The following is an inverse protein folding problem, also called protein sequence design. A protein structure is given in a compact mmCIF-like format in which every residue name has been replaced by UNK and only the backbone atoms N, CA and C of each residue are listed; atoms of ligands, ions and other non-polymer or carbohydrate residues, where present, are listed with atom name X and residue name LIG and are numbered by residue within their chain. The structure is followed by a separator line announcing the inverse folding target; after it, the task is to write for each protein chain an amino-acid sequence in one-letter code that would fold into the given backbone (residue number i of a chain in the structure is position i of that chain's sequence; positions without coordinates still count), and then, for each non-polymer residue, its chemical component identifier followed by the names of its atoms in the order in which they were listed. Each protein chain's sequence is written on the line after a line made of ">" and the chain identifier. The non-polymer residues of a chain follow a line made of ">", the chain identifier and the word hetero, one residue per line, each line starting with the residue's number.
data_IF_903372348111
#
_entry.id   IF_903372348111
#
_cell.length_a   1.000
_cell.length_b   1.000
_cell.length_c   1.000
_cell.angle_alpha   90.00
_cell.angle_beta   90.00
_cell.angle_gamma   90.00
#
_symmetry.space_group_name_H-M   'P 1'
#
loop_
_entity.id
_entity.type
_entity.pdbx_description
1 polymer ?
#
# COMPACT_ATOMS: atom_id res chain seq x y z
N UNK A 1 73.02 -56.95 -4.21
CA UNK A 1 72.21 -58.05 -3.38
C UNK A 1 71.08 -57.41 -2.80
N UNK A 2 70.05 -57.54 -3.66
CA UNK A 2 68.85 -58.15 -3.24
C UNK A 2 67.92 -57.48 -2.09
N UNK A 3 66.64 -56.69 -2.21
CA UNK A 3 66.00 -57.32 -2.58
C UNK A 3 64.45 -56.35 -2.93
N UNK A 4 63.17 -56.24 -3.62
CA UNK A 4 62.12 -55.97 -3.68
C UNK A 4 61.48 -56.87 -2.91
N UNK A 5 60.21 -57.05 -2.89
CA UNK A 5 59.23 -56.24 -2.94
C UNK A 5 57.98 -55.93 -1.94
N UNK A 6 57.18 -55.02 -1.46
CA UNK A 6 55.96 -55.29 -1.35
C UNK A 6 54.34 -53.90 -1.43
N UNK A 7 54.14 -54.78 -2.27
CA UNK A 7 52.72 -54.03 -2.55
C UNK A 7 52.13 -54.46 -1.77
N UNK A 8 50.61 -53.73 -1.78
CA UNK A 8 49.18 -53.88 -1.77
C UNK A 8 48.60 -53.53 -0.64
N UNK A 9 47.48 -52.72 -0.80
CA UNK A 9 46.22 -52.49 -0.13
C UNK A 9 46.60 -50.97 0.53
N UNK A 10 46.20 -50.12 -0.20
CA UNK A 10 44.99 -48.98 0.13
C UNK A 10 43.90 -48.71 -1.03
N UNK A 11 43.42 -49.77 -1.56
CA UNK A 11 42.15 -49.65 -2.07
C UNK A 11 41.11 -50.28 -1.52
N UNK A 12 40.45 -49.11 -0.82
CA UNK A 12 38.64 -49.45 -0.58
C UNK A 12 38.59 -48.52 0.93
N UNK A 13 38.33 -47.51 0.67
CA UNK A 13 37.38 -45.91 1.62
C UNK A 13 37.59 -44.81 0.52
N UNK A 14 36.61 -44.80 -0.63
CA UNK A 14 36.08 -43.94 -0.91
C UNK A 14 34.83 -44.05 -1.43
N UNK A 15 33.57 -44.85 -0.51
CA UNK A 15 32.10 -44.89 -1.11
C UNK A 15 31.58 -44.77 -0.14
N UNK A 16 31.18 -43.81 0.47
CA UNK A 16 30.19 -43.20 1.76
C UNK A 16 30.64 -41.56 2.00
N UNK A 17 30.67 -40.89 0.77
CA UNK A 17 30.28 -39.14 1.56
C UNK A 17 29.36 -38.93 0.03
N UNK A 18 28.05 -39.52 -0.29
CA UNK A 18 26.97 -39.17 -1.30
C UNK A 18 25.84 -39.13 -1.21
N UNK A 19 25.02 -38.82 -0.33
CA UNK A 19 23.58 -38.64 -0.21
C UNK A 19 23.32 -37.91 0.87
N UNK A 20 23.52 -36.68 1.61
CA UNK A 20 23.13 -35.95 2.43
C UNK A 20 23.34 -34.14 1.77
N UNK A 21 23.01 -34.21 0.07
CA UNK A 21 22.62 -32.96 -0.19
C UNK A 21 21.38 -32.60 -0.99
N UNK A 22 20.38 -32.90 -0.77
CA UNK A 22 19.48 -32.54 -2.09
C UNK A 22 17.52 -32.79 -1.03
N UNK A 23 18.03 -31.16 0.26
CA UNK A 23 16.57 -31.15 0.54
C UNK A 23 16.80 -29.57 0.84
N UNK A 24 17.43 -28.85 -0.27
CA UNK A 24 17.46 -27.27 -0.50
C UNK A 24 15.93 -27.10 -0.99
N UNK A 25 15.10 -27.04 0.78
CA UNK A 25 13.71 -26.61 0.42
C UNK A 25 13.66 -25.58 -0.42
N UNK A 26 13.33 -25.13 -1.91
CA UNK A 26 12.96 -24.28 -3.11
C UNK A 26 11.79 -23.20 -2.05
N UNK A 27 12.22 -22.57 -1.36
CA UNK A 27 11.38 -21.40 -0.89
C UNK A 27 11.12 -20.76 -1.78
N UNK A 28 9.67 -21.20 -2.44
CA UNK A 28 8.65 -20.53 -3.44
C UNK A 28 8.78 -18.83 -3.24
N UNK A 29 9.80 -17.99 -3.12
CA UNK A 29 9.32 -16.36 -3.20
C UNK A 29 7.97 -16.06 -4.19
N UNK A 30 7.05 -16.14 -3.07
CA UNK A 30 5.89 -15.42 -3.63
C UNK A 30 6.08 -14.31 -5.06
N UNK A 31 5.31 -14.91 -6.09
CA UNK A 31 5.81 -13.66 -7.10
C UNK A 31 5.16 -12.28 -6.71
N UNK A 32 6.34 -11.27 -6.37
CA UNK A 32 6.65 -9.47 -6.43
C UNK A 32 5.32 -9.26 -6.80
N UNK A 33 4.01 -8.75 -6.39
CA UNK A 33 2.83 -8.36 -7.11
C UNK A 33 3.23 -6.89 -7.54
N UNK A 34 3.66 -6.92 -9.22
CA UNK A 34 3.94 -5.91 -10.02
C UNK A 34 3.21 -4.60 -9.89
N UNK A 35 3.78 -3.18 -9.27
CA UNK A 35 2.79 -2.07 -8.67
C UNK A 35 2.07 -1.87 -10.25
N UNK A 36 1.05 -2.11 -10.57
CA UNK A 36 0.14 -0.99 -11.46
C UNK A 36 0.52 0.36 -11.60
N UNK A 37 1.01 0.99 -12.80
CA UNK A 37 0.66 1.99 -13.40
C UNK A 37 -0.25 2.83 -13.23
N UNK A 38 -1.47 2.01 -14.01
CA UNK A 38 -2.43 3.07 -14.46
C UNK A 38 -3.63 2.80 -13.33
N UNK A 39 -3.23 2.59 -11.59
CA UNK A 39 -3.59 2.97 -10.42
C UNK A 39 -3.28 3.60 -9.54
N UNK A 40 -2.99 4.20 -8.68
CA UNK A 40 -2.45 5.34 -7.42
C UNK A 40 -3.61 4.97 -5.97
N UNK A 41 -3.02 4.94 -5.01
CA UNK A 41 -3.40 4.52 -3.83
C UNK A 41 -2.51 5.66 -3.02
N UNK A 42 -3.48 7.18 -2.45
CA UNK A 42 -2.88 8.06 -1.81
C UNK A 42 -3.41 8.46 -0.59
N UNK A 43 -2.48 9.13 0.50
CA UNK A 43 -2.92 9.96 1.41
C UNK A 43 -2.22 9.62 3.04
N UNK A 44 -3.16 9.69 4.18
CA UNK A 44 -2.42 9.55 5.52
C UNK A 44 -2.62 7.73 6.02
N UNK A 45 -2.62 7.05 7.31
CA UNK A 45 -2.62 6.00 7.87
C UNK A 45 -3.27 4.79 6.77
N UNK A 46 -4.76 5.40 6.65
CA UNK A 46 -6.28 4.89 6.04
C UNK A 46 -5.25 3.95 4.92
N UNK A 47 -4.78 4.96 3.74
CA UNK A 47 -4.47 4.95 2.14
C UNK A 47 -2.85 3.66 2.44
N UNK A 48 -2.50 4.11 3.78
CA UNK A 48 -1.03 2.99 4.44
C UNK A 48 -1.88 1.30 3.98
N UNK A 49 -3.03 1.32 5.10
CA UNK A 49 -3.26 0.19 5.23
C UNK A 49 -4.51 -0.17 3.79
N UNK A 50 -4.88 0.42 3.16
CA UNK A 50 -5.58 -0.16 2.06
C UNK A 50 -4.42 -0.31 0.87
N UNK A 51 -3.25 -0.11 0.46
CA UNK A 51 -1.72 -0.02 -0.27
C UNK A 51 -1.83 -1.58 0.00
N UNK A 52 -1.66 -1.82 1.10
CA UNK A 52 -1.16 -3.45 1.44
C UNK A 52 -1.83 -4.27 0.72
N UNK A 53 -3.30 -4.21 0.53
CA UNK A 53 -4.16 -4.97 -0.62
C UNK A 53 -4.67 -4.81 -1.76
N UNK A 54 -3.59 -3.83 -2.15
CA UNK A 54 -3.66 -3.50 -3.68
C UNK A 54 -2.48 -3.52 -4.70
N UNK A 55 -2.93 -3.77 -5.65
CA UNK A 55 -1.36 -3.27 -6.72
C UNK A 55 -0.89 -2.19 -7.15
N UNK A 56 -1.61 -1.39 -6.61
CA UNK A 56 -1.66 0.26 -7.02
C UNK A 56 -0.22 0.79 -6.63
N UNK A 57 0.64 1.72 -7.41
CA UNK A 57 1.44 2.49 -7.05
C UNK A 57 0.99 3.57 -5.58
N UNK A 58 1.43 3.69 -4.65
CA UNK A 58 1.15 4.59 -3.67
C UNK A 58 2.24 5.40 -3.48
N UNK A 59 1.61 6.74 -3.01
CA UNK A 59 2.07 8.24 -2.29
C UNK A 59 1.55 8.45 -0.78
N UNK A 60 1.65 7.80 0.00
CA UNK A 60 0.96 7.47 1.48
C UNK A 60 1.71 7.47 2.56
N UNK A 61 1.90 7.98 3.80
CA UNK A 61 2.37 8.11 5.08
C UNK A 61 1.10 8.57 6.13
N UNK A 62 1.22 7.79 6.80
CA UNK A 62 0.67 7.73 8.44
C UNK A 62 0.83 8.97 8.91
N UNK A 63 -0.16 9.71 10.24
CA UNK A 63 -0.05 11.08 10.42
C UNK A 63 -0.39 12.03 10.14
N UNK A 64 -0.39 12.19 8.56
CA UNK A 64 -0.26 13.48 8.14
C UNK A 64 -1.50 14.10 8.00
N UNK A 65 -1.88 15.47 8.05
CA UNK A 65 -3.14 16.67 8.20
C UNK A 65 -3.00 16.47 5.94
N UNK A 66 -4.04 16.69 5.34
CA UNK A 66 -3.98 17.30 4.07
C UNK A 66 -2.97 18.02 3.81
N UNK A 67 -2.77 19.38 4.64
CA UNK A 67 -1.90 20.07 4.01
C UNK A 67 -0.53 19.81 4.13
N UNK A 68 0.11 18.73 5.32
CA UNK A 68 1.69 17.86 5.24
C UNK A 68 1.73 17.42 4.54
N UNK A 69 0.32 16.67 3.99
CA UNK A 69 0.28 15.46 2.79
C UNK A 69 0.60 16.56 1.82
N UNK A 70 0.56 17.19 1.49
CA UNK A 70 0.84 17.95 -0.35
C UNK A 70 1.88 18.49 0.07
N UNK A 71 2.64 19.09 1.56
CA UNK A 71 3.29 19.43 1.33
C UNK A 71 4.90 18.55 0.98
N UNK A 72 4.66 17.35 1.22
CA UNK A 72 5.51 15.93 1.13
C UNK A 72 5.25 15.68 -0.51
N UNK A 73 4.22 15.75 -1.08
CA UNK A 73 4.17 14.41 -1.56
C UNK A 73 3.21 15.84 -3.61
N UNK A 74 3.35 16.72 -3.00
CA UNK A 74 2.48 17.59 -4.03
C UNK A 74 3.49 17.80 -5.55
N UNK A 75 4.75 17.60 -5.31
CA UNK A 75 5.46 17.52 -6.27
C UNK A 75 5.59 16.06 -6.96
N UNK A 76 5.43 15.05 -6.09
CA UNK A 76 5.37 13.87 -6.94
C UNK A 76 4.45 13.49 -7.31
N UNK A 77 3.05 13.79 -7.12
CA UNK A 77 2.09 14.07 -7.40
C UNK A 77 1.83 14.35 -8.99
N UNK A 78 2.40 15.47 -8.98
CA UNK A 78 2.59 16.40 -10.57
C UNK A 78 3.49 15.57 -11.57
N UNK A 79 3.82 14.40 -11.28
CA UNK A 79 4.87 13.22 -12.01
C UNK A 79 3.71 12.65 -12.44
N UNK A 80 2.95 12.03 -11.73
CA UNK A 80 2.03 10.83 -12.22
C UNK A 80 0.97 11.26 -13.06
N UNK A 81 0.65 9.79 -13.59
CA UNK A 81 -0.19 10.10 -14.73
C UNK A 81 -1.33 8.90 -14.52
N UNK A 82 -1.77 8.83 -13.18
CA UNK A 82 -2.75 7.32 -13.06
C UNK A 82 -4.30 7.92 -13.59
N UNK A 83 -5.08 6.43 -13.87
CA UNK A 83 -6.34 6.62 -14.84
C UNK A 83 -7.47 6.67 -13.55
N UNK A 84 -6.77 5.99 -12.66
CA UNK A 84 -7.45 5.46 -11.01
C UNK A 84 -7.00 5.87 -10.08
N UNK A 85 -7.61 6.70 -8.95
CA UNK A 85 -7.21 6.98 -7.97
C UNK A 85 -7.59 6.90 -6.55
N UNK A 86 -7.32 6.71 -5.65
CA UNK A 86 -7.85 6.54 -4.24
C UNK A 86 -7.13 7.75 -3.62
N UNK A 87 -7.96 8.64 -3.20
CA UNK A 87 -7.75 9.76 -1.93
C UNK A 87 -7.91 9.18 -0.60
N UNK A 88 -7.70 9.04 0.63
CA UNK A 88 -7.98 9.08 1.85
C UNK A 88 -7.20 9.67 2.41
N UNK A 89 -7.77 11.21 3.03
CA UNK A 89 -6.97 12.16 3.75
C UNK A 89 -8.31 12.98 4.16
N UNK A 90 -8.02 13.54 5.58
CA UNK A 90 -8.90 14.28 6.07
C UNK A 90 -8.90 13.60 7.94
N UNK A 91 -8.50 12.59 7.72
CA UNK A 91 -8.58 11.50 9.32
C UNK A 91 -7.68 12.44 10.47
N UNK A 92 -6.54 12.83 10.00
CA UNK A 92 -5.59 13.41 11.26
C UNK A 92 -5.66 15.24 10.94
N UNK A 93 -6.99 15.77 9.64
CA UNK A 93 -7.09 17.01 10.18
C UNK A 93 -7.85 17.97 11.09
N UNK A 94 -7.89 17.43 12.25
CA UNK A 94 -8.43 18.19 12.68
C UNK A 94 -9.62 19.52 12.26
N UNK A 95 -9.96 20.49 12.70
CA UNK A 95 -10.91 21.50 12.11
C UNK A 95 -9.81 22.61 11.67
N UNK A 96 -9.11 22.67 11.17
CA UNK A 96 -7.91 23.31 10.43
C UNK A 96 -8.44 23.70 9.51
N UNK A 97 -8.71 24.67 8.86
CA UNK A 97 -9.12 25.90 7.70
C UNK A 97 -7.95 25.30 6.46
N UNK A 98 -6.94 25.38 6.56
CA UNK A 98 -5.72 24.80 5.84
C UNK A 98 -5.90 23.49 5.25
N UNK A 99 -6.17 22.94 5.71
CA UNK A 99 -7.23 21.08 5.62
C UNK A 99 -7.76 21.20 4.17
N UNK A 100 -8.84 21.78 4.01
CA UNK A 100 -9.67 22.69 3.29
C UNK A 100 -9.16 22.84 2.06
N UNK A 101 -8.47 23.68 1.79
CA UNK A 101 -7.26 24.34 1.03
C UNK A 101 -6.44 23.15 0.28
N UNK A 102 -6.15 22.58 1.32
CA UNK A 102 -5.08 21.34 0.73
C UNK A 102 -5.49 20.18 -0.01
N UNK A 103 -6.67 19.73 0.67
CA UNK A 103 -7.96 18.81 -0.32
C UNK A 103 -8.13 19.18 -1.42
N UNK A 104 -8.45 20.76 -1.66
CA UNK A 104 -9.03 21.26 -3.04
C UNK A 104 -7.89 21.56 -4.00
N UNK A 105 -6.66 21.70 -3.16
CA UNK A 105 -5.42 21.77 -3.71
C UNK A 105 -4.50 20.16 -5.07
N UNK A 106 -4.80 19.22 -3.62
CA UNK A 106 -4.60 17.69 -3.68
C UNK A 106 -5.90 17.17 -5.26
N UNK A 107 -6.59 17.69 -5.02
CA UNK A 107 -7.77 16.80 -6.00
C UNK A 107 -7.52 17.44 -7.46
N UNK A 108 -7.04 19.21 -7.54
CA UNK A 108 -6.88 20.10 -8.69
C UNK A 108 -5.48 19.27 -9.45
N UNK A 109 -4.91 18.98 -8.50
CA UNK A 109 -3.60 18.06 -9.55
C UNK A 109 -3.58 16.55 -10.01
N UNK A 110 -4.78 16.17 -9.59
CA UNK A 110 -5.28 14.46 -10.21
C UNK A 110 -5.69 14.38 -11.26
N UNK A 111 -5.10 14.11 -12.18
CA UNK A 111 -5.35 13.85 -13.27
C UNK A 111 -6.48 12.92 -13.71
N UNK A 112 -6.67 12.22 -13.22
CA UNK A 112 -7.65 10.76 -13.22
C UNK A 112 -8.67 10.71 -14.13
N UNK A 113 -9.33 9.67 -14.48
CA UNK A 113 -10.81 9.18 -15.35
C UNK A 113 -11.18 9.06 -14.43
N UNK A 114 -10.52 8.20 -12.91
CA UNK A 114 -11.63 7.92 -12.06
C UNK A 114 -10.88 8.10 -10.73
N UNK A 115 -11.62 9.14 -10.06
CA UNK A 115 -11.31 9.30 -8.48
C UNK A 115 -12.37 8.73 -7.25
N UNK A 116 -11.71 8.48 -6.47
CA UNK A 116 -12.27 7.89 -5.40
C UNK A 116 -12.32 8.50 -4.34
N UNK A 117 -12.99 8.85 -3.06
CA UNK A 117 -12.34 9.43 -1.68
C UNK A 117 -12.69 8.38 -0.86
N UNK A 118 -11.77 8.52 0.05
CA UNK A 118 -12.26 6.99 1.42
C UNK A 118 -12.92 8.60 2.46
N UNK A 119 -13.81 8.80 3.09
CA UNK A 119 -14.88 9.46 3.90
C UNK A 119 -14.18 9.07 5.35
N UNK A 120 -13.31 9.92 5.77
CA UNK A 120 -13.03 10.13 7.26
C UNK A 120 -14.22 9.63 8.07
N UNK A 121 -13.62 9.38 9.40
CA UNK A 121 -14.78 8.88 10.24
C UNK A 121 -15.91 10.16 10.50
N UNK A 122 -16.96 9.72 10.59
CA UNK A 122 -18.38 10.43 10.94
C UNK A 122 -17.94 11.46 12.04
N UNK A 123 -17.44 10.34 13.33
CA UNK A 123 -17.67 10.36 14.51
C UNK A 123 -16.52 11.23 15.27
N UNK A 124 -15.43 11.05 14.52
CA UNK A 124 -13.87 11.24 14.91
C UNK A 124 -13.30 12.65 14.49
N UNK A 125 -13.65 12.46 12.58
CA UNK A 125 -13.32 13.62 11.80
C UNK A 125 -15.05 14.26 10.82
N UNK A 126 -15.84 14.96 12.12
CA UNK A 126 -16.88 15.15 11.29
C UNK A 126 -16.77 16.41 10.37
N UNK A 127 -16.30 17.23 10.38
CA UNK A 127 -15.95 18.40 9.96
C UNK A 127 -14.98 18.16 8.59
N UNK A 128 -13.52 17.57 8.45
CA UNK A 128 -13.27 17.14 7.59
C UNK A 128 -13.29 15.81 6.53
N UNK A 129 -14.58 15.27 6.95
CA UNK A 129 -15.68 14.26 6.07
C UNK A 129 -16.58 15.44 5.51
N UNK A 130 -16.85 16.43 6.09
CA UNK A 130 -17.80 17.55 5.13
C UNK A 130 -17.22 17.70 4.18
N UNK A 131 -15.33 18.32 4.46
CA UNK A 131 -14.81 19.21 3.17
C UNK A 131 -14.89 18.32 2.18
N UNK A 132 -14.19 17.02 2.43
CA UNK A 132 -14.14 15.65 1.61
C UNK A 132 -14.98 15.68 0.53
N UNK A 133 -16.47 15.55 1.46
CA UNK A 133 -17.59 15.17 0.00
C UNK A 133 -18.07 16.62 -0.36
N UNK A 134 -17.77 17.55 0.02
CA UNK A 134 -17.85 18.93 -1.02
C UNK A 134 -16.49 19.05 -1.77
N UNK A 135 -15.61 18.66 -1.51
CA UNK A 135 -14.36 18.84 -2.69
C UNK A 135 -14.68 17.39 -3.50
N UNK A 136 -14.93 16.34 -3.23
CA UNK A 136 -15.41 15.64 -4.30
C UNK A 136 -16.73 15.97 -5.15
N UNK A 137 -17.65 16.35 -4.56
CA UNK A 137 -18.47 17.18 -5.27
C UNK A 137 -18.52 17.81 -6.33
N UNK A 138 -17.59 19.23 -6.06
CA UNK A 138 -16.75 20.12 -6.66
C UNK A 138 -16.85 19.51 -8.22
N UNK A 139 -15.94 18.20 -7.83
CA UNK A 139 -15.34 17.16 -9.64
C UNK A 139 -15.72 16.25 -9.62
N UNK A 140 -17.25 15.87 -9.56
CA UNK A 140 -17.89 14.76 -9.67
C UNK A 140 -17.55 13.04 -9.23
N UNK A 141 -16.64 13.51 -8.22
CA UNK A 141 -15.92 12.33 -8.10
C UNK A 141 -16.70 11.08 -6.80
N UNK A 142 -16.13 10.32 -6.56
CA UNK A 142 -16.82 8.99 -6.12
C UNK A 142 -16.36 9.66 -4.27
N UNK A 143 -17.64 9.20 -3.06
CA UNK A 143 -16.89 8.60 -1.95
C UNK A 143 -17.43 7.76 -1.37
N UNK A 144 -16.53 6.88 -0.91
CA UNK A 144 -16.32 5.67 -0.44
C UNK A 144 -16.59 6.00 1.09
N UNK A 145 -18.00 5.49 1.67
CA UNK A 145 -18.39 5.39 2.86
C UNK A 145 -17.43 4.62 3.81
N UNK A 146 -17.16 4.68 4.83
CA UNK A 146 -17.11 3.34 5.82
C UNK A 146 -17.60 2.50 6.44
N UNK A 147 -18.19 1.65 6.16
CA UNK A 147 -18.86 0.77 7.23
C UNK A 147 -18.58 0.64 8.44
N UNK A 148 -19.41 0.87 9.34
CA UNK A 148 -18.40 0.87 10.98
C UNK A 148 -18.03 -0.94 11.11
N UNK A 149 -18.68 -1.65 10.92
CA UNK A 149 -18.01 -2.80 11.28
C UNK A 149 -16.50 -3.23 10.04
N UNK A 150 -16.12 -2.30 9.34
CA UNK A 150 -14.75 -2.99 8.53
C UNK A 150 -14.03 -2.09 9.20
N UNK A 151 -14.14 -1.01 10.05
CA UNK A 151 -13.48 -0.29 10.57
C UNK A 151 -12.69 -1.37 12.17
N UNK A 152 -11.61 -1.10 12.99
CA UNK A 152 -10.72 -1.45 13.98
C UNK A 152 -11.30 -0.66 15.14
N UNK A 153 -10.96 -1.25 16.28
CA UNK A 153 -11.73 -1.15 17.62
C UNK A 153 -11.15 0.54 17.79
N UNK A 154 -10.54 0.98 17.01
CA UNK A 154 -10.16 2.37 17.04
C UNK A 154 -11.05 3.65 16.32
N UNK A 155 -12.14 2.95 15.34
CA UNK A 155 -13.24 3.41 15.13
C UNK A 155 -12.18 4.72 14.06
N UNK A 156 -11.46 4.28 13.55
CA UNK A 156 -10.71 5.53 12.64
C UNK A 156 -9.78 4.08 11.27
N UNK A 157 -9.52 3.05 11.45
CA UNK A 157 -8.42 2.31 10.79
C UNK A 157 -9.07 1.35 9.97
N UNK A 158 -8.88 0.78 9.20
CA UNK A 158 -10.25 -0.16 8.19
C UNK A 158 -9.11 -1.72 8.63
N UNK A 159 -10.41 -2.32 8.91
CA UNK A 159 -9.71 -3.65 9.19
C UNK A 159 -9.05 -4.70 7.99
N UNK A 160 -8.40 -5.74 7.89
CA UNK A 160 -7.76 -6.13 6.71
C UNK A 160 -9.11 -6.69 5.48
N UNK A 161 -10.36 -6.57 5.92
CA UNK A 161 -11.61 -6.93 5.01
C UNK A 161 -12.08 -5.99 4.63
N UNK A 162 -12.02 -4.66 5.56
CA UNK A 162 -12.41 -3.27 5.04
C UNK A 162 -11.48 -2.92 4.06
N UNK A 163 -10.04 -3.03 4.25
CA UNK A 163 -9.13 -2.37 3.50
C UNK A 163 -9.53 -3.37 1.81
N UNK A 164 -9.83 -4.57 1.95
CA UNK A 164 -10.03 -5.84 0.65
C UNK A 164 -11.29 -4.90 0.01
N UNK A 165 -12.02 -4.56 0.52
CA UNK A 165 -13.38 -4.27 -0.07
C UNK A 165 -13.38 -2.80 -0.85
N UNK A 166 -12.45 -2.39 0.04
CA UNK A 166 -11.99 -0.52 -0.85
C UNK A 166 -11.50 -0.73 -2.09
N UNK A 167 -10.17 -1.91 -1.90
CA UNK A 167 -9.66 -2.04 -3.15
C UNK A 167 -10.59 -2.67 -4.40
N UNK A 168 -11.48 -4.25 -3.90
CA UNK A 168 -12.27 -3.99 -4.81
C UNK A 168 -13.58 -3.14 -5.73
N UNK A 169 -14.14 -2.21 -4.77
CA UNK A 169 -14.92 -0.95 -5.19
C UNK A 169 -13.62 0.15 -5.63
N UNK A 170 -12.59 0.09 -6.06
CA UNK A 170 -11.59 0.93 -6.62
C UNK A 170 -11.69 0.42 -8.16
N UNK A 171 -11.01 -1.16 -8.08
CA UNK A 171 -11.08 -1.42 -9.70
C UNK A 171 -11.92 -2.21 -10.67
#
# INVERSE_FOLDING_TARGET
>A
MQAAPKSRMLALKVALIGAMLSSLSAWSAEPVKEARSDCLVMGDSIAVGVAQFSACKTLSTGGLSSWRWLDKWGVDLDRLNPSIVLISLGANDAADPRSRKALEAVRSKVRASKVMWLAPSATLAPEPRKWVRAVAGQFGDRVFELPQEHLQKDGIHLSSVGSKLVVRSLL
#
